data_IF_287614816485
#
_entry.id   IF_287614816485
#
_cell.length_a   1.000
_cell.length_b   1.000
_cell.length_c   1.000
_cell.angle_alpha   90.00
_cell.angle_beta   90.00
_cell.angle_gamma   90.00
#
_symmetry.space_group_name_H-M   'P 1'
#
loop_
_entity.id
_entity.type
_entity.pdbx_description
1 polymer ?
#
# COMPACT_ATOMS: atom_id res chain seq x y z
N UNK A 1 -37.15 -40.34 25.70
CA UNK A 1 -37.33 -38.64 25.25
C UNK A 1 -36.30 -37.96 25.34
N UNK A 2 -35.52 -38.24 26.94
CA UNK A 2 -34.52 -37.45 27.21
C UNK A 2 -33.16 -37.76 26.04
N UNK A 3 -33.25 -38.61 25.48
CA UNK A 3 -31.87 -38.91 24.58
C UNK A 3 -32.45 -38.19 23.16
N UNK A 4 -33.52 -38.27 22.73
CA UNK A 4 -34.00 -37.34 21.60
C UNK A 4 -34.25 -36.04 21.18
N UNK A 5 -34.42 -35.51 22.62
CA UNK A 5 -34.07 -33.85 22.91
C UNK A 5 -32.68 -33.52 23.04
N UNK A 6 -31.50 -34.48 23.45
CA UNK A 6 -30.52 -34.58 23.61
C UNK A 6 -29.54 -34.09 22.00
N UNK A 7 -30.01 -35.15 20.94
CA UNK A 7 -29.69 -35.06 19.56
C UNK A 7 -30.73 -33.94 19.15
N UNK A 8 -31.44 -33.65 18.62
CA UNK A 8 -32.05 -32.11 18.61
C UNK A 8 -31.47 -30.90 18.72
N UNK A 9 -30.62 -30.86 20.02
CA UNK A 9 -30.24 -30.03 20.23
C UNK A 9 -28.70 -29.80 20.00
N UNK A 10 -28.21 -31.10 19.81
CA UNK A 10 -26.37 -31.76 18.79
C UNK A 10 -26.67 -30.96 17.27
N UNK A 11 -27.70 -31.23 16.73
CA UNK A 11 -28.16 -30.79 15.34
C UNK A 11 -28.18 -29.00 15.43
N UNK A 12 -28.70 -28.73 15.87
CA UNK A 12 -28.99 -27.31 16.17
C UNK A 12 -27.76 -26.26 16.60
N UNK A 13 -26.67 -26.74 17.10
CA UNK A 13 -25.19 -26.97 17.61
C UNK A 13 -24.74 -26.77 16.00
N UNK A 14 -24.66 -27.51 15.63
CA UNK A 14 -24.14 -28.06 14.10
C UNK A 14 -24.66 -27.08 13.01
N UNK A 15 -25.67 -26.30 12.41
CA UNK A 15 -26.47 -25.42 11.84
C UNK A 15 -26.08 -24.14 12.24
N UNK A 16 -26.24 -23.64 13.34
CA UNK A 16 -25.66 -22.10 14.25
C UNK A 16 -24.46 -21.86 13.47
N UNK A 17 -23.31 -22.37 13.12
CA UNK A 17 -22.30 -21.56 12.38
C UNK A 17 -21.92 -20.98 11.23
N UNK A 18 -23.03 -21.30 10.38
CA UNK A 18 -22.92 -21.22 9.03
C UNK A 18 -23.31 -20.05 8.42
N UNK A 19 -23.72 -19.11 9.36
CA UNK A 19 -24.37 -17.85 9.33
C UNK A 19 -23.39 -16.79 9.95
N UNK A 20 -22.06 -17.26 9.99
CA UNK A 20 -21.05 -15.79 9.95
C UNK A 20 -21.09 -15.44 9.10
N UNK A 21 -21.95 -13.94 8.39
CA UNK A 21 -21.32 -13.05 7.71
C UNK A 21 -20.44 -12.97 6.74
N UNK A 22 -20.05 -13.58 5.21
CA UNK A 22 -19.67 -12.49 4.58
C UNK A 22 -20.15 -10.94 4.29
N UNK A 23 -19.06 -10.25 5.01
CA UNK A 23 -19.22 -8.75 4.76
C UNK A 23 -18.23 -8.91 3.73
N UNK A 24 -18.35 -8.78 2.53
CA UNK A 24 -17.94 -8.00 1.06
C UNK A 24 -17.93 -6.73 1.74
N UNK A 25 -16.76 -6.36 1.46
CA UNK A 25 -16.10 -5.25 1.41
C UNK A 25 -16.82 -4.33 0.41
N UNK A 26 -17.54 -3.24 0.61
CA UNK A 26 -18.32 -2.09 -0.39
C UNK A 26 -17.39 -1.59 -1.37
N UNK A 27 -17.88 -1.97 -2.33
CA UNK A 27 -16.64 -1.68 -4.04
C UNK A 27 -17.12 -0.51 -4.45
N UNK A 28 -16.13 0.51 -4.77
CA UNK A 28 -16.85 1.42 -5.47
C UNK A 28 -15.91 1.62 -7.11
N UNK A 29 -16.57 2.22 -8.28
CA UNK A 29 -15.94 1.60 -9.12
C UNK A 29 -15.85 3.21 -9.88
N UNK A 30 -14.09 3.48 -9.94
CA UNK A 30 -13.48 4.71 -10.87
C UNK A 30 -13.71 4.14 -12.31
N UNK A 31 -14.29 4.97 -13.30
CA UNK A 31 -14.48 4.75 -14.55
C UNK A 31 -14.22 6.25 -15.15
N UNK A 32 -14.05 5.92 -16.70
CA UNK A 32 -13.69 7.56 -17.23
C UNK A 32 -12.93 6.83 -18.74
N UNK A 33 -12.53 8.34 -19.48
CA UNK A 33 -11.69 8.22 -20.89
C UNK A 33 -10.81 9.21 -20.66
N UNK A 34 -9.64 8.42 -21.70
CA UNK A 34 -8.40 8.87 -21.65
C UNK A 34 -8.58 8.82 -23.28
N UNK A 35 -7.60 10.21 -23.38
CA UNK A 35 -7.65 11.70 -24.23
C UNK A 35 -6.17 12.22 -24.60
N UNK A 36 -6.28 12.48 -26.03
CA UNK A 36 -4.61 13.23 -25.74
C UNK A 36 -5.11 14.47 -25.70
N UNK A 37 -4.36 15.46 -24.78
CA UNK A 37 -4.42 16.65 -24.69
C UNK A 37 -3.82 17.64 -25.61
N UNK A 38 -3.40 17.72 -26.49
CA UNK A 38 -2.65 17.94 -27.83
C UNK A 38 -4.00 17.79 -28.99
N UNK A 39 -4.39 16.69 -29.42
CA UNK A 39 -5.13 16.27 -30.33
C UNK A 39 -6.37 15.66 -29.86
N UNK A 40 -6.97 15.87 -28.78
CA UNK A 40 -8.13 15.08 -28.08
C UNK A 40 -8.40 13.98 -28.56
N UNK A 41 -7.78 12.91 -29.54
CA UNK A 41 -7.86 11.74 -29.87
C UNK A 41 -7.77 10.65 -28.72
N UNK A 42 -8.75 9.38 -28.53
CA UNK A 42 -8.68 8.67 -27.67
C UNK A 42 -7.66 7.68 -27.82
N UNK A 43 -6.93 7.69 -26.14
CA UNK A 43 -5.55 6.88 -25.96
C UNK A 43 -6.30 5.62 -25.87
N UNK A 44 -6.05 4.60 -27.21
CA UNK A 44 -6.30 2.75 -26.57
C UNK A 44 -5.20 2.24 -25.91
N UNK A 45 -5.22 1.29 -25.20
CA UNK A 45 -4.11 0.80 -24.35
C UNK A 45 -3.22 1.37 -23.44
N UNK A 46 -3.74 2.57 -22.77
CA UNK A 46 -3.29 3.29 -21.87
C UNK A 46 -3.26 2.76 -20.31
N UNK A 47 -2.78 2.42 -19.63
CA UNK A 47 -2.47 1.47 -18.59
C UNK A 47 -2.92 2.51 -17.14
N UNK A 48 -3.73 1.96 -16.32
CA UNK A 48 -4.32 2.42 -15.35
C UNK A 48 -3.97 1.73 -14.38
N UNK A 49 -3.22 2.27 -13.24
CA UNK A 49 -2.74 1.78 -12.12
C UNK A 49 -3.35 2.04 -11.04
N UNK A 50 -3.11 1.46 -9.81
CA UNK A 50 -3.43 1.95 -8.55
C UNK A 50 -2.53 0.60 -7.56
N UNK A 51 -1.16 1.53 -7.17
CA UNK A 51 -0.41 0.98 -6.25
C UNK A 51 -0.97 0.69 -4.81
N UNK A 52 -1.79 1.46 -4.28
CA UNK A 52 -2.48 0.72 -2.77
C UNK A 52 -2.74 -0.38 -2.95
N UNK A 53 -3.68 -0.23 -4.18
CA UNK A 53 -4.85 -2.48 -4.69
C UNK A 53 -3.59 -3.05 -5.06
N UNK A 54 -2.76 -2.52 -5.98
CA UNK A 54 -1.84 -3.79 -7.01
C UNK A 54 -3.11 -3.96 -8.04
N UNK A 55 -3.40 -3.21 -8.44
CA UNK A 55 -4.41 -3.89 -9.55
C UNK A 55 -4.53 -2.16 -10.42
N UNK A 56 -4.45 -3.06 -11.84
CA UNK A 56 -4.51 -2.53 -13.17
C UNK A 56 -5.43 -2.58 -13.90
N UNK A 57 -5.83 -1.86 -14.97
CA UNK A 57 -6.66 -1.92 -15.97
C UNK A 57 -5.96 -1.33 -17.16
N UNK A 58 -6.89 -2.07 -18.02
CA UNK A 58 -6.09 -0.87 -19.37
C UNK A 58 -7.40 -0.70 -20.09
N UNK A 59 -7.04 1.18 -21.14
CA UNK A 59 -7.99 1.20 -21.54
C UNK A 59 -8.47 0.60 -22.71
N UNK A 60 -9.97 0.78 -23.26
CA UNK A 60 -10.58 -0.16 -24.32
C UNK A 60 -10.17 1.05 -25.57
N UNK A 61 -10.53 -0.06 -26.84
CA UNK A 61 -11.06 0.81 -28.11
C UNK A 61 -11.15 1.97 -28.23
N UNK A 62 -12.10 2.46 -27.10
CA UNK A 62 -12.72 3.98 -27.19
C UNK A 62 -11.87 5.13 -25.99
N UNK A 63 -10.98 4.43 -25.26
CA UNK A 63 -10.16 5.08 -24.68
C UNK A 63 -10.66 4.80 -23.23
N UNK A 64 -12.04 3.85 -22.95
CA UNK A 64 -12.96 4.17 -22.17
C UNK A 64 -11.85 3.22 -20.84
N UNK A 65 -12.18 3.37 -19.67
CA UNK A 65 -11.39 2.19 -18.53
C UNK A 65 -12.26 2.47 -17.28
N UNK A 66 -12.56 1.40 -16.40
CA UNK A 66 -12.87 0.76 -15.31
C UNK A 66 -12.19 -0.12 -14.19
N UNK A 67 -12.25 0.81 -13.02
CA UNK A 67 -11.69 0.17 -12.26
C UNK A 67 -12.21 0.25 -10.91
N UNK A 68 -12.26 -0.73 -10.55
CA UNK A 68 -13.68 -1.46 -9.29
C UNK A 68 -12.02 -1.74 -8.32
N UNK A 69 -12.45 -0.93 -6.82
CA UNK A 69 -11.75 -1.18 -6.10
C UNK A 69 -12.85 -0.80 -4.74
N UNK A 70 -12.22 -1.26 -3.42
CA UNK A 70 -13.07 -1.48 -1.84
C UNK A 70 -12.91 0.22 -1.60
N UNK A 71 -14.08 0.86 -1.02
CA UNK A 71 -14.13 1.74 -0.54
C UNK A 71 -12.53 2.30 0.49
N UNK A 72 -11.69 3.37 -0.28
CA UNK A 72 -10.24 3.93 0.00
C UNK A 72 -10.34 5.42 -0.73
N UNK A 73 -9.05 5.77 -0.30
CA UNK A 73 -8.27 7.07 -0.83
C UNK A 73 -7.46 6.22 -1.97
N UNK A 74 -7.14 6.40 -2.91
CA UNK A 74 -6.25 6.00 -4.04
C UNK A 74 -5.49 6.71 -4.65
N UNK A 75 -3.70 6.66 -4.90
CA UNK A 75 -3.14 7.34 -5.85
C UNK A 75 -3.47 6.16 -7.12
N UNK A 76 -3.68 6.23 -7.86
CA UNK A 76 -3.69 5.83 -9.19
C UNK A 76 -2.82 6.59 -10.29
N UNK A 77 -1.80 5.69 -11.13
CA UNK A 77 -1.35 6.69 -11.64
C UNK A 77 -1.66 5.53 -13.51
N UNK A 78 -1.80 6.77 -14.43
CA UNK A 78 -1.53 6.34 -15.44
C UNK A 78 -0.64 6.86 -16.32
N UNK A 79 -0.65 5.83 -17.45
CA UNK A 79 0.82 5.24 -18.01
C UNK A 79 0.33 5.00 -19.67
N UNK A 80 1.07 5.69 -20.34
CA UNK A 80 0.83 5.37 -22.17
C UNK A 80 2.34 5.48 -22.76
N UNK A 81 2.54 5.06 -23.84
CA UNK A 81 4.20 4.56 -24.28
C UNK A 81 4.04 5.99 -24.99
N UNK A 82 5.27 6.84 -24.75
CA UNK A 82 5.12 8.01 -25.16
C UNK A 82 4.91 9.16 -24.56
N UNK A 83 4.20 9.39 -23.67
CA UNK A 83 3.44 9.93 -22.87
C UNK A 83 3.59 10.08 -21.77
N UNK A 84 3.67 11.54 -20.48
CA UNK A 84 4.50 11.44 -19.22
C UNK A 84 3.19 10.90 -18.37
N UNK A 85 4.03 10.31 -17.54
CA UNK A 85 3.29 9.07 -16.13
C UNK A 85 2.57 10.56 -15.69
N UNK A 86 0.75 10.12 -15.80
CA UNK A 86 0.16 10.98 -14.42
C UNK A 86 -0.27 10.69 -12.98
N UNK A 87 -0.06 11.00 -12.45
CA UNK A 87 -0.46 10.51 -10.80
C UNK A 87 -1.79 11.18 -10.41
N UNK A 88 -3.05 10.61 -9.94
CA UNK A 88 -4.18 11.20 -9.12
C UNK A 88 -4.42 10.66 -7.95
N UNK A 89 -4.55 11.32 -7.56
CA UNK A 89 -5.43 11.04 -5.94
C UNK A 89 -7.14 10.99 -6.37
N UNK A 90 -7.73 9.93 -6.02
CA UNK A 90 -9.10 9.67 -6.08
C UNK A 90 -9.81 8.90 -4.69
N UNK A 91 -10.27 9.88 -4.16
CA UNK A 91 -11.40 9.47 -2.99
C UNK A 91 -12.42 8.62 -3.79
N UNK A 92 -12.51 7.27 -3.30
CA UNK A 92 -13.61 6.25 -3.70
C UNK A 92 -14.40 5.45 -2.44
N UNK A 93 -14.63 6.55 -1.50
CA UNK A 93 -15.50 6.11 0.14
C UNK A 93 -16.67 6.16 -0.03
N UNK A 94 -17.12 6.70 -1.04
CA UNK A 94 -18.99 6.80 -0.62
C UNK A 94 -19.46 6.85 -1.88
N UNK A 95 -18.81 6.83 -3.38
CA UNK A 95 -19.71 6.32 -4.31
C UNK A 95 -18.99 5.93 -5.70
N UNK A 96 -19.34 6.19 -6.64
CA UNK A 96 -18.65 5.85 -8.05
C UNK A 96 -18.28 7.14 -8.81
N UNK A 97 -17.26 7.27 -8.98
CA UNK A 97 -16.40 8.18 -9.63
C UNK A 97 -16.48 8.22 -10.97
N UNK A 98 -16.25 9.26 -11.65
CA UNK A 98 -16.01 9.38 -13.03
C UNK A 98 -14.80 10.42 -13.49
N UNK A 99 -14.23 10.09 -13.90
CA UNK A 99 -13.03 11.04 -14.38
C UNK A 99 -11.93 10.61 -15.64
N UNK A 100 -12.71 11.74 -16.40
CA UNK A 100 -12.19 11.69 -17.14
C UNK A 100 -10.27 12.64 -17.71
N UNK A 101 -9.71 11.77 -18.57
CA UNK A 101 -7.73 11.95 -18.36
C UNK A 101 -7.37 12.79 -19.58
N UNK A 102 -6.45 13.90 -19.70
CA UNK A 102 -6.28 14.42 -20.87
C UNK A 102 -4.41 14.04 -20.64
N UNK A 103 -4.06 13.17 -21.40
CA UNK A 103 -2.58 13.25 -21.07
C UNK A 103 -1.83 14.01 -21.91
N UNK A 104 -0.53 14.15 -21.06
CA UNK A 104 0.54 14.88 -22.21
C UNK A 104 1.62 14.04 -23.01
N UNK A 105 1.43 14.33 -24.02
CA UNK A 105 2.29 14.08 -24.75
C UNK A 105 3.91 14.22 -24.02
N UNK A 106 4.23 13.08 -23.70
CA UNK A 106 6.21 12.98 -23.17
C UNK A 106 7.27 13.19 -24.06
N UNK A 107 7.96 14.36 -24.11
CA UNK A 107 8.58 14.85 -25.34
C UNK A 107 10.19 13.84 -25.06
N UNK A 108 10.06 13.22 -23.77
CA UNK A 108 11.27 12.75 -22.96
C UNK A 108 10.48 10.88 -23.15
N UNK A 109 11.15 10.00 -24.03
CA UNK A 109 11.86 8.38 -23.50
C UNK A 109 13.12 8.39 -22.70
N UNK A 110 12.55 9.25 -21.53
CA UNK A 110 12.92 8.58 -20.29
C UNK A 110 13.32 7.13 -20.38
N UNK A 111 14.10 6.12 -20.32
CA UNK A 111 14.53 4.91 -19.51
C UNK A 111 13.78 4.56 -18.87
N UNK A 112 12.94 3.24 -18.58
CA UNK A 112 12.00 2.89 -17.64
C UNK A 112 13.37 2.46 -16.32
N UNK A 113 13.36 4.09 -15.62
CA UNK A 113 13.59 3.83 -14.15
C UNK A 113 12.39 3.34 -13.61
N UNK A 114 12.59 2.08 -13.46
CA UNK A 114 12.41 1.01 -12.11
C UNK A 114 12.76 1.72 -11.25
N UNK A 115 11.87 3.06 -10.54
CA UNK A 115 11.68 3.22 -9.26
C UNK A 115 11.05 2.39 -8.35
N UNK A 116 12.10 0.99 -8.56
CA UNK A 116 11.87 0.30 -7.21
C UNK A 116 12.95 0.99 -5.73
N UNK A 117 11.73 2.28 -5.70
CA UNK A 117 12.08 2.95 -4.20
C UNK A 117 11.74 1.86 -3.23
N UNK A 118 13.12 1.64 -2.55
CA UNK A 118 13.30 1.02 -1.71
C UNK A 118 12.10 1.71 -0.31
N UNK A 119 11.39 0.67 -0.03
CA UNK A 119 11.26 0.58 1.65
C UNK A 119 11.61 2.37 2.60
N UNK A 120 10.39 2.65 2.85
CA UNK A 120 10.56 3.92 3.93
C UNK A 120 9.41 4.78 3.69
N UNK A 121 8.57 4.51 4.43
CA UNK A 121 8.18 4.75 6.28
C UNK A 121 6.91 4.52 6.41
N UNK A 122 6.87 3.15 6.99
CA UNK A 122 5.95 3.24 8.39
C UNK A 122 6.57 4.20 9.51
N UNK A 123 5.77 5.46 9.34
CA UNK A 123 5.96 5.76 10.36
C UNK A 123 5.11 5.78 11.42
N UNK A 124 5.35 4.57 12.44
CA UNK A 124 4.69 4.05 13.63
C UNK A 124 5.06 5.39 14.52
N UNK A 125 3.85 6.10 15.00
CA UNK A 125 3.81 6.69 15.98
C UNK A 125 3.68 6.03 17.24
N UNK A 126 4.59 5.36 17.45
CA UNK A 126 5.25 4.92 18.75
C UNK A 126 4.97 6.52 19.69
N UNK A 127 4.25 6.93 20.04
CA UNK A 127 3.77 7.86 20.93
C UNK A 127 5.06 7.47 22.12
N UNK A 128 6.10 8.20 22.76
CA UNK A 128 6.84 8.39 23.65
C UNK A 128 6.60 9.23 24.51
N UNK A 129 5.89 9.41 24.99
CA UNK A 129 6.20 10.38 26.53
C UNK A 129 6.90 11.46 26.47
N UNK A 130 7.56 12.48 26.29
CA UNK A 130 8.43 13.23 26.70
C UNK A 130 7.77 14.03 27.48
N UNK A 131 7.64 14.02 28.89
CA UNK A 131 7.70 14.47 29.66
C UNK A 131 9.07 15.71 29.44
N UNK A 132 8.44 16.89 29.08
CA UNK A 132 9.07 17.89 29.21
C UNK A 132 10.01 18.82 30.29
N UNK A 133 11.13 18.43 30.58
CA UNK A 133 11.91 19.41 31.71
C UNK A 133 13.03 19.85 31.11
N UNK A 134 12.54 21.52 30.93
CA UNK A 134 13.84 22.22 30.41
C UNK A 134 15.40 22.14 31.39
N UNK A 135 16.15 22.27 30.02
CA UNK A 135 17.72 22.20 31.00
C UNK A 135 18.15 23.36 31.49
N UNK A 136 17.86 23.91 31.99
CA UNK A 136 18.48 24.81 33.06
C UNK A 136 19.73 24.51 33.82
N UNK A 137 20.49 23.89 33.66
CA UNK A 137 22.15 24.04 34.39
C UNK A 137 23.10 22.85 33.78
N UNK A 138 24.23 23.44 32.47
CA UNK A 138 25.46 23.71 32.43
C UNK A 138 26.39 23.47 33.29
N UNK A 139 26.96 22.19 32.68
CA UNK A 139 28.69 21.97 32.52
C UNK A 139 28.79 21.35 34.36
N UNK A 140 29.13 19.98 34.27
CA UNK A 140 30.54 19.27 35.27
C UNK A 140 31.18 18.21 34.31
N UNK A 141 32.22 18.68 33.38
CA UNK A 141 32.84 17.93 33.28
C UNK A 141 33.83 16.91 34.11
N UNK A 142 33.48 15.70 34.42
CA UNK A 142 35.27 15.44 34.23
C UNK A 142 35.66 14.18 33.38
N UNK A 143 36.82 13.98 33.59
CA UNK A 143 37.28 12.84 32.33
C UNK A 143 37.82 11.40 33.20
N UNK A 144 37.50 10.62 32.43
CA UNK A 144 38.13 9.11 32.85
C UNK A 144 37.41 8.84 31.27
N UNK A 145 39.03 7.42 31.37
CA UNK A 145 40.00 7.34 31.30
C UNK A 145 40.54 5.92 30.98
N UNK A 146 40.64 6.00 29.42
CA UNK A 146 41.42 4.50 29.35
C UNK A 146 40.46 3.71 28.57
N UNK A 147 40.66 3.23 27.14
CA UNK A 147 40.86 2.10 26.87
C UNK A 147 39.90 0.98 26.09
N UNK A 148 40.09 0.72 24.74
CA UNK A 148 38.85 0.07 24.15
C UNK A 148 39.32 -1.51 24.17
N UNK A 149 38.83 -2.48 24.80
CA UNK A 149 39.33 -3.65 24.29
C UNK A 149 38.81 -4.52 23.33
N UNK A 150 39.41 -4.57 22.02
CA UNK A 150 38.90 -4.83 21.17
C UNK A 150 39.64 -6.57 20.60
N UNK A 151 40.08 -7.38 21.47
CA UNK A 151 40.22 -8.54 21.72
C UNK A 151 38.68 -9.32 22.39
N UNK A 152 37.70 -8.62 22.68
CA UNK A 152 36.19 -9.92 23.21
C UNK A 152 35.08 -9.41 22.26
N UNK A 153 35.68 -8.91 21.23
CA UNK A 153 34.32 -8.59 19.86
C UNK A 153 34.35 -9.34 19.14
N UNK A 154 35.17 -10.41 18.56
CA UNK A 154 35.86 -11.55 17.89
C UNK A 154 35.18 -12.87 18.58
N UNK A 155 35.11 -13.13 19.60
CA UNK A 155 34.48 -13.76 20.01
C UNK A 155 32.87 -14.35 20.17
N UNK A 156 31.87 -13.62 20.16
CA UNK A 156 30.49 -13.57 19.91
C UNK A 156 30.08 -13.55 18.31
N UNK A 157 30.70 -13.99 17.34
CA UNK A 157 30.48 -14.58 16.43
C UNK A 157 29.78 -15.78 15.75
N UNK A 158 28.70 -15.77 15.67
CA UNK A 158 27.96 -17.22 15.85
C UNK A 158 28.16 -17.63 14.41
N UNK A 159 29.05 -19.04 14.77
CA UNK A 159 28.96 -19.54 13.38
C UNK A 159 30.65 -20.03 13.10
N UNK A 160 31.22 -21.49 14.19
CA UNK A 160 31.64 -22.40 13.70
C UNK A 160 32.32 -23.26 15.34
N UNK A 161 30.62 -23.90 15.43
CA UNK A 161 30.90 -25.53 16.30
C UNK A 161 30.36 -26.13 15.16
N UNK A 162 31.35 -26.92 13.77
CA UNK A 162 31.99 -28.39 13.70
C UNK A 162 31.02 -29.22 13.60
N UNK A 163 30.68 -29.45 12.42
CA UNK A 163 32.02 -30.61 11.75
C UNK A 163 32.32 -31.63 12.93
N UNK A 164 31.69 -32.38 12.89
CA UNK A 164 31.94 -34.26 13.83
C UNK A 164 30.94 -34.67 13.16
#
# INVERSE_FOLDING_TARGET
MRTIFLCLCMVAFCVAPCFLWSQSPQQFTLSGYITDAATGETLIGATVWSEAATVGVVSNLYGFYTLTLPADVYTVQVTFIGYERQRLEVDLSGENVKFNLAMVPGTKLGEAVVTGENESRIEEQVQMSKMEIPMDQVRRLPAIGGEVDLLKSLQLMPGVQSGG
#
